data_IF_897824585711
#
_entry.id   IF_897824585711
#
_cell.length_a   1.000
_cell.length_b   1.000
_cell.length_c   1.000
_cell.angle_alpha   90.00
_cell.angle_beta   90.00
_cell.angle_gamma   90.00
#
_symmetry.space_group_name_H-M   'P 1'
#
loop_
_entity.id
_entity.type
_entity.pdbx_description
1 polymer ?
#
# COMPACT_ATOMS: atom_id res chain seq x y z
N UNK A 1 6.39 -4.10 21.68
CA UNK A 1 5.58 -5.64 21.75
C UNK A 1 5.73 -6.23 19.90
N UNK A 2 6.11 -7.69 20.02
CA UNK A 2 6.41 -8.27 19.11
C UNK A 2 5.01 -8.72 19.06
N UNK A 3 3.96 -8.70 18.24
CA UNK A 3 2.99 -9.88 17.77
C UNK A 3 3.20 -10.64 17.12
N UNK A 4 2.90 -11.76 17.38
CA UNK A 4 2.88 -13.39 17.15
C UNK A 4 1.37 -13.46 16.18
N UNK A 5 0.44 -12.75 16.42
CA UNK A 5 -0.96 -12.95 15.74
C UNK A 5 -0.83 -12.59 14.52
N UNK A 6 -1.41 -13.62 13.46
CA UNK A 6 -1.95 -13.51 12.33
C UNK A 6 -3.11 -12.54 12.18
N UNK A 7 -3.60 -11.97 11.55
CA UNK A 7 -4.69 -11.71 11.67
C UNK A 7 -5.74 -11.34 10.51
N UNK A 8 -6.86 -11.79 10.48
CA UNK A 8 -7.94 -12.61 8.95
C UNK A 8 -9.02 -11.72 9.21
N UNK A 9 -9.25 -10.71 8.17
CA UNK A 9 -10.37 -10.08 7.95
C UNK A 9 -11.17 -10.35 7.05
N UNK A 10 -11.96 -11.07 7.78
CA UNK A 10 -13.25 -11.99 6.78
C UNK A 10 -14.62 -11.12 6.43
N UNK A 11 -14.75 -10.08 7.33
CA UNK A 11 -15.95 -9.15 7.54
C UNK A 11 -15.42 -7.34 7.80
N UNK A 12 -16.34 -6.73 7.38
CA UNK A 12 -16.09 -5.44 8.02
C UNK A 12 -15.90 -5.25 9.91
N UNK A 13 -14.52 -4.00 9.73
CA UNK A 13 -14.28 -4.47 11.23
C UNK A 13 -13.31 -3.19 11.67
N UNK A 14 -13.30 -2.58 12.88
CA UNK A 14 -12.76 -1.33 12.50
C UNK A 14 -11.63 -1.94 14.32
N UNK A 15 -10.87 -0.71 14.21
CA UNK A 15 -10.00 -0.46 14.79
C UNK A 15 -10.42 -0.04 16.31
N UNK A 16 -10.39 0.12 17.64
CA UNK A 16 -10.65 1.01 18.59
C UNK A 16 -9.42 1.42 19.10
N UNK A 17 -7.96 1.15 19.38
CA UNK A 17 -7.01 1.44 19.29
C UNK A 17 -5.96 1.01 18.83
N UNK A 18 -4.62 1.97 18.86
CA UNK A 18 -3.48 1.48 18.44
C UNK A 18 -2.88 0.01 18.53
N UNK A 19 -2.77 -0.93 17.79
CA UNK A 19 -2.91 -2.61 17.95
C UNK A 19 -1.28 -2.94 16.90
N UNK A 20 -0.91 -3.71 17.18
CA UNK A 20 0.09 -4.54 15.96
C UNK A 20 -0.18 -6.04 15.98
N UNK A 21 0.03 -6.38 14.61
CA UNK A 21 -0.22 -7.75 14.21
C UNK A 21 1.04 -8.24 13.37
N UNK A 22 0.85 -9.78 13.44
CA UNK A 22 2.16 -10.01 12.82
C UNK A 22 2.15 -9.66 11.67
N UNK A 23 0.83 -10.31 10.56
CA UNK A 23 0.63 -10.67 9.42
C UNK A 23 -0.96 -9.82 9.06
N UNK A 24 -0.94 -9.34 8.31
CA UNK A 24 -2.67 -9.01 8.09
C UNK A 24 -3.13 -10.02 6.75
N UNK A 25 -4.59 -10.42 6.66
CA UNK A 25 -4.73 -10.90 5.51
C UNK A 25 -6.06 -10.67 5.12
N UNK A 26 -6.80 -10.41 4.21
CA UNK A 26 -7.91 -9.77 3.79
C UNK A 26 -8.69 -11.08 3.07
N UNK A 27 -9.67 -11.80 3.21
CA UNK A 27 -10.15 -12.83 2.45
C UNK A 27 -11.47 -12.64 2.61
N UNK A 28 -12.30 -11.88 1.83
CA UNK A 28 -13.74 -11.34 2.40
C UNK A 28 -14.88 -12.30 1.61
N UNK A 29 -16.19 -12.39 2.03
CA UNK A 29 -16.95 -13.07 1.63
C UNK A 29 -18.00 -12.47 0.81
N UNK A 30 -17.73 -10.84 1.57
CA UNK A 30 -18.44 -10.06 0.54
C UNK A 30 -16.99 -8.94 0.50
N UNK A 31 -17.64 -7.58 -0.22
CA UNK A 31 -17.30 -6.08 0.32
C UNK A 31 -16.51 -6.35 1.51
N UNK A 32 -15.41 -5.74 1.96
CA UNK A 32 -15.13 -5.54 3.47
C UNK A 32 -14.38 -4.87 3.37
N UNK A 33 -14.53 -3.75 4.85
CA UNK A 33 -13.91 -2.22 5.16
C UNK A 33 -12.94 -2.97 6.14
N UNK A 34 -11.69 -2.90 6.85
CA UNK A 34 -11.04 -2.81 8.11
C UNK A 34 -10.62 -1.18 7.77
N UNK A 35 -11.72 -0.81 8.78
CA UNK A 35 -11.50 0.14 9.63
C UNK A 35 -9.97 0.79 10.72
N UNK A 36 -9.20 1.51 10.55
CA UNK A 36 -8.18 2.46 11.57
C UNK A 36 -8.24 3.39 12.09
N UNK A 37 -9.52 3.62 13.58
CA UNK A 37 -9.50 4.43 13.99
C UNK A 37 -8.71 6.06 14.12
N UNK A 38 -9.30 6.84 13.49
CA UNK A 38 -8.37 8.09 14.23
C UNK A 38 -7.48 8.33 15.43
N UNK A 39 -6.43 8.22 14.65
CA UNK A 39 -5.51 8.70 15.48
C UNK A 39 -4.75 7.50 15.98
N UNK A 40 -4.98 6.24 15.89
CA UNK A 40 -4.55 5.05 15.97
C UNK A 40 -3.52 4.58 14.60
N UNK A 41 -2.72 3.64 14.99
CA UNK A 41 -2.02 3.08 14.23
C UNK A 41 -1.95 1.50 14.36
N UNK A 42 -2.03 1.13 12.96
CA UNK A 42 -2.23 -0.42 12.84
C UNK A 42 -0.85 -0.64 12.76
N UNK A 43 0.30 -1.84 13.20
CA UNK A 43 1.21 -2.27 12.79
C UNK A 43 1.31 -3.77 12.26
N UNK A 44 1.67 -3.65 11.13
CA UNK A 44 1.95 -5.09 10.79
C UNK A 44 3.37 -5.62 10.83
N UNK A 45 3.88 -6.57 11.82
CA UNK A 45 5.17 -6.66 12.33
C UNK A 45 6.07 -7.61 11.27
N UNK A 46 5.32 -8.46 10.74
CA UNK A 46 6.25 -8.92 9.83
C UNK A 46 6.53 -7.85 8.37
N UNK A 47 5.69 -7.09 8.05
CA UNK A 47 5.00 -6.24 6.88
C UNK A 47 4.09 -6.48 5.85
N UNK A 48 3.81 -8.01 5.96
CA UNK A 48 3.36 -9.10 5.29
C UNK A 48 1.19 -8.60 5.17
N UNK A 49 0.82 -7.79 4.09
CA UNK A 49 -0.57 -7.76 4.30
C UNK A 49 -1.08 -8.79 2.23
N UNK A 50 -1.73 -9.52 2.96
CA UNK A 50 -2.33 -10.54 1.63
C UNK A 50 -3.34 -10.55 1.75
N UNK A 51 -4.09 -10.13 0.35
CA UNK A 51 -5.49 -10.04 -0.24
C UNK A 51 -5.96 -11.25 -1.06
N UNK A 52 -6.84 -12.10 -1.09
CA UNK A 52 -7.12 -12.94 -1.91
C UNK A 52 -8.56 -13.34 -1.68
N UNK A 53 -9.05 -13.84 -2.80
CA UNK A 53 -10.69 -13.85 -3.16
C UNK A 53 -11.12 -12.96 -3.73
N UNK A 54 -12.73 -12.76 -3.56
CA UNK A 54 -13.38 -12.49 -5.29
C UNK A 54 -13.93 -10.88 -5.02
N UNK A 55 -14.24 -10.59 -3.33
CA UNK A 55 -14.61 -9.34 -3.14
C UNK A 55 -13.45 -7.97 -3.27
N UNK A 56 -14.08 -6.93 -3.20
CA UNK A 56 -13.36 -5.51 -2.96
C UNK A 56 -13.20 -6.05 -1.70
N UNK A 57 -11.73 -5.69 -0.94
CA UNK A 57 -11.09 -4.91 0.07
C UNK A 57 -10.81 -3.53 0.55
N UNK A 58 -10.61 -2.99 1.46
CA UNK A 58 -10.39 -1.59 1.80
C UNK A 58 -9.77 -1.71 3.17
N UNK A 59 -8.75 -0.75 3.35
CA UNK A 59 -8.08 -0.60 4.83
C UNK A 59 -8.40 1.37 4.46
N UNK A 60 -9.12 1.76 5.73
CA UNK A 60 -9.33 3.26 5.90
C UNK A 60 -8.95 3.60 7.31
N UNK A 61 -9.35 5.03 7.16
CA UNK A 61 -8.60 5.68 8.47
C UNK A 61 -7.30 5.39 9.17
N UNK A 62 -7.35 6.03 9.97
CA UNK A 62 -5.79 6.01 10.72
C UNK A 62 -4.82 5.64 9.93
N UNK A 63 -3.23 5.14 10.65
CA UNK A 63 -2.29 5.12 10.33
C UNK A 63 -1.96 3.70 9.83
N UNK A 64 -1.14 3.20 8.65
CA UNK A 64 -0.83 1.96 8.67
C UNK A 64 0.89 2.20 8.44
N UNK A 65 1.20 0.94 9.18
CA UNK A 65 2.53 1.25 9.18
C UNK A 65 3.03 -0.55 9.52
N UNK A 66 4.73 -0.80 9.20
CA UNK A 66 5.01 -1.68 9.03
C UNK A 66 6.87 -1.86 10.19
N UNK A 67 6.61 -3.53 10.28
CA UNK A 67 8.02 -3.21 11.09
C UNK A 67 8.59 -3.04 12.44
N UNK A 68 9.79 -3.36 12.53
CA UNK A 68 10.26 -2.89 13.85
C UNK A 68 9.86 -1.03 14.29
N UNK A 69 9.91 -0.11 15.33
CA UNK A 69 9.90 1.22 15.12
C UNK A 69 11.36 1.50 15.10
N UNK A 70 11.76 2.52 14.61
CA UNK A 70 12.86 3.21 14.55
C UNK A 70 13.60 2.57 13.33
N UNK A 71 13.65 1.37 12.87
CA UNK A 71 14.05 0.51 12.14
C UNK A 71 13.52 0.74 10.08
N UNK A 72 15.06 0.41 9.25
CA UNK A 72 14.00 0.46 7.68
C UNK A 72 13.16 -0.61 7.44
N UNK A 73 12.00 -0.58 7.44
CA UNK A 73 10.96 -2.05 7.07
C UNK A 73 10.32 -1.89 5.87
N UNK A 74 9.80 -3.07 5.85
CA UNK A 74 9.01 -3.02 4.38
C UNK A 74 7.73 -3.52 4.39
N UNK A 75 6.51 -2.93 3.71
CA UNK A 75 4.76 -3.28 3.57
C UNK A 75 4.87 -4.15 2.42
N UNK A 76 4.79 -5.34 2.17
CA UNK A 76 4.26 -6.09 1.37
C UNK A 76 3.14 -6.54 1.32
N UNK A 77 2.02 -5.62 0.26
CA UNK A 77 1.31 -5.83 -0.26
C UNK A 77 0.82 -6.96 -1.30
N UNK A 78 0.57 -8.40 -1.51
CA UNK A 78 0.20 -9.20 -1.79
C UNK A 78 -1.39 -9.04 -2.05
N UNK A 79 -1.24 -8.57 -3.48
CA UNK A 79 -2.47 -8.73 -4.07
C UNK A 79 -3.10 -9.74 -5.26
N UNK A 80 -3.28 -10.93 -4.92
CA UNK A 80 -3.74 -12.06 -5.50
C UNK A 80 -5.52 -12.02 -5.65
N UNK A 81 -6.52 -10.85 -4.68
CA UNK A 81 -8.12 -11.22 -5.27
C UNK A 81 -8.04 -10.42 -6.94
N UNK A 82 -9.12 -10.80 -7.42
CA UNK A 82 -9.85 -10.42 -8.64
C UNK A 82 -9.86 -9.35 -8.87
N UNK A 83 -10.47 -8.86 -7.36
CA UNK A 83 -11.34 -7.45 -6.82
C UNK A 83 -10.45 -6.69 -6.69
N UNK A 84 -10.77 -5.02 -6.68
CA UNK A 84 -9.26 -4.43 -6.02
C UNK A 84 -9.33 -4.25 -4.36
N UNK A 85 -8.31 -3.74 -4.53
CA UNK A 85 -7.73 -3.23 -2.91
C UNK A 85 -7.70 -2.22 -2.96
N UNK A 86 -8.13 -1.47 -2.16
CA UNK A 86 -7.76 0.19 -1.66
C UNK A 86 -7.30 0.62 -0.48
N UNK A 87 -6.36 0.97 -0.55
CA UNK A 87 -5.57 1.69 1.04
C UNK A 87 -5.80 3.15 0.46
N UNK A 88 -6.90 3.54 1.98
CA UNK A 88 -6.60 5.41 2.36
C UNK A 88 -6.35 5.32 3.35
N UNK A 89 -6.02 4.28 4.10
CA UNK A 89 -4.96 4.82 5.44
C UNK A 89 -3.92 5.42 5.10
N UNK A 90 -3.55 6.52 5.87
CA UNK A 90 -1.79 6.85 5.69
C UNK A 90 -1.35 5.99 5.75
N UNK A 91 -0.11 5.69 5.05
CA UNK A 91 0.78 4.69 4.85
C UNK A 91 1.99 5.82 5.56
N UNK A 92 2.95 5.54 6.56
CA UNK A 92 3.89 6.29 7.50
C UNK A 92 4.60 5.65 7.64
N UNK A 93 6.11 6.02 7.81
CA UNK A 93 7.50 5.21 8.66
C UNK A 93 6.92 4.58 9.88
N UNK A 94 7.09 3.80 10.03
CA UNK A 94 7.38 3.40 11.63
C UNK A 94 8.52 4.26 12.63
N UNK A 95 8.13 5.12 13.01
CA UNK A 95 9.12 5.93 13.79
C UNK A 95 10.39 6.95 12.77
N UNK A 96 11.46 6.63 12.92
CA UNK A 96 12.13 7.67 11.65
C UNK A 96 12.86 6.26 10.72
N UNK A 97 12.76 4.90 11.15
CA UNK A 97 12.79 4.16 10.48
C UNK A 97 12.25 3.96 9.07
N UNK A 98 12.60 4.24 7.86
CA UNK A 98 12.36 4.23 6.41
C UNK A 98 11.02 3.26 5.71
N UNK A 99 9.68 3.17 5.19
CA UNK A 99 9.57 2.11 4.98
C UNK A 99 9.23 2.35 3.48
N UNK A 100 9.51 1.37 3.00
CA UNK A 100 9.42 0.81 1.50
C UNK A 100 8.08 0.04 1.25
N UNK A 101 7.09 0.62 0.41
CA UNK A 101 5.74 -0.31 -0.14
C UNK A 101 6.44 -1.18 -1.47
N UNK A 102 6.19 -2.18 -0.86
CA UNK A 102 6.47 -3.34 -2.00
C UNK A 102 4.84 -4.05 -2.62
N UNK A 103 4.37 -3.82 -4.00
CA UNK A 103 2.80 -4.35 -4.44
C UNK A 103 3.10 -5.40 -5.46
N UNK A 104 3.24 -6.57 -5.21
CA UNK A 104 3.31 -7.58 -5.55
C UNK A 104 1.57 -8.82 -6.34
N UNK A 105 1.37 -9.43 -6.83
CA UNK A 105 0.54 -10.35 -7.32
C UNK A 105 -0.49 -9.99 -8.11
N UNK A 106 -1.33 -10.33 -9.08
CA UNK A 106 -1.30 -9.60 -10.63
C UNK A 106 -2.42 -8.46 -10.24
N UNK A 107 -3.07 -8.97 -8.88
CA UNK A 107 -4.39 -7.78 -8.85
C UNK A 107 -3.92 -6.60 -8.83
N UNK A 108 -5.25 -5.17 -8.82
CA UNK A 108 -4.96 -4.17 -8.65
C UNK A 108 -4.71 -3.59 -7.35
N UNK A 109 -4.00 -2.71 -6.94
CA UNK A 109 -4.06 -2.08 -5.69
C UNK A 109 -4.32 -0.50 -5.97
N UNK A 110 -5.32 0.74 -5.30
CA UNK A 110 -5.45 1.97 -4.84
C UNK A 110 -5.12 2.08 -3.80
N UNK A 111 -4.01 3.58 -4.43
CA UNK A 111 -3.84 4.25 -2.93
C UNK A 111 -4.94 5.51 -2.96
N UNK A 112 -4.92 6.00 -1.99
CA UNK A 112 -6.14 7.45 -1.97
C UNK A 112 -5.95 8.14 -1.00
N UNK A 113 -4.84 7.92 -0.35
CA UNK A 113 -4.48 8.94 0.88
C UNK A 113 -2.94 9.79 0.61
N UNK A 114 -3.43 11.01 0.01
CA UNK A 114 -2.37 11.89 -0.13
C UNK A 114 -1.04 12.70 1.20
N UNK A 115 -1.68 12.28 2.47
CA UNK A 115 -1.19 12.21 3.45
C UNK A 115 -0.24 11.18 3.50
N UNK A 116 0.49 9.83 2.80
CA UNK A 116 0.97 9.15 2.69
C UNK A 116 3.10 9.43 2.92
N UNK A 117 3.27 9.19 3.88
CA UNK A 117 4.68 10.20 4.50
C UNK A 117 5.68 8.71 4.65
N UNK A 118 5.64 7.61 3.58
CA UNK A 118 6.68 6.82 4.15
C UNK A 118 7.80 7.40 2.70
N UNK A 119 9.11 6.95 3.16
CA UNK A 119 10.42 7.41 2.35
C UNK A 119 11.04 6.34 2.16
N UNK A 120 10.71 5.15 2.39
CA UNK A 120 11.62 4.28 1.49
C UNK A 120 10.95 3.98 0.18
N UNK A 121 10.40 4.84 -0.95
CA UNK A 121 9.90 4.69 -2.23
C UNK A 121 8.95 2.94 -2.56
N UNK A 122 8.68 3.45 -4.00
CA UNK A 122 8.15 2.43 -4.25
C UNK A 122 8.48 1.17 -5.12
N UNK A 123 8.13 -0.35 -5.00
CA UNK A 123 8.37 -1.49 -5.96
C UNK A 123 7.10 -2.17 -6.37
N UNK A 124 6.98 -2.30 -7.65
CA UNK A 124 6.01 -2.83 -8.04
C UNK A 124 6.64 -3.91 -9.41
N UNK A 125 6.41 -5.39 -8.09
CA UNK A 125 6.69 -6.42 -8.68
C UNK A 125 5.99 -7.00 -9.43
N UNK A 126 4.41 -6.76 -9.83
CA UNK A 126 3.36 -7.76 -10.33
C UNK A 126 1.79 -6.98 -10.30
N UNK A 127 0.91 -6.95 -11.10
CA UNK A 127 -0.04 -6.31 -11.32
C UNK A 127 -0.13 -4.79 -11.30
N UNK A 128 -1.39 -3.79 -10.81
CA UNK A 128 -1.20 -2.18 -11.10
C UNK A 128 -1.52 -2.06 -9.88
N UNK A 129 -0.62 -0.70 -9.70
CA UNK A 129 -0.62 0.10 -8.68
C UNK A 129 -1.29 1.80 -8.99
N UNK A 130 -2.36 1.98 -8.41
CA UNK A 130 -3.44 2.83 -9.34
C UNK A 130 -3.10 4.19 -8.45
N UNK A 131 -3.06 5.23 -8.29
CA UNK A 131 -2.96 6.24 -7.67
C UNK A 131 -3.69 7.62 -8.77
N UNK A 132 -4.15 8.89 -7.68
CA UNK A 132 -4.09 9.82 -8.54
C UNK A 132 -3.87 11.41 -8.47
N UNK A 133 -2.65 11.26 -7.10
CA UNK A 133 -2.43 12.57 -6.88
C UNK A 133 -0.69 12.28 -6.05
N UNK A 134 0.12 13.20 -6.70
CA UNK A 134 1.84 12.54 -6.18
C UNK A 134 1.94 12.21 -4.54
N UNK A 135 1.28 12.70 -3.62
CA UNK A 135 0.79 12.68 -2.05
C UNK A 135 0.29 10.95 -2.13
N UNK A 136 0.02 10.38 -3.12
CA UNK A 136 -0.59 9.01 -2.42
C UNK A 136 0.54 7.75 -2.98
N UNK A 137 1.92 8.36 -3.44
CA UNK A 137 3.20 7.73 -3.63
C UNK A 137 3.81 7.92 -2.66
N UNK A 138 3.90 9.13 -1.74
CA UNK A 138 4.56 9.88 -0.48
C UNK A 138 5.42 10.57 -1.38
N UNK A 139 6.64 11.18 -0.62
CA UNK A 139 7.20 12.75 -1.07
C UNK A 139 8.72 11.63 -1.57
N UNK A 140 9.23 10.70 -1.00
CA UNK A 140 10.38 9.66 -0.52
C UNK A 140 10.34 8.66 -1.41
N UNK A 141 12.03 8.27 -1.82
CA UNK A 141 12.73 7.08 -2.41
C UNK A 141 12.02 7.11 -3.82
N UNK A 142 13.17 6.38 -4.59
CA UNK A 142 12.55 5.69 -5.91
C UNK A 142 11.49 4.81 -5.98
N UNK A 143 10.95 4.83 -7.26
CA UNK A 143 10.03 4.00 -8.06
C UNK A 143 10.64 3.04 -8.74
N UNK A 144 10.36 1.59 -8.34
CA UNK A 144 10.68 0.77 -8.97
C UNK A 144 9.66 0.02 -9.82
N UNK A 145 9.79 -0.21 -10.89
CA UNK A 145 8.96 -1.23 -11.62
C UNK A 145 9.87 -2.30 -11.85
N UNK A 146 9.11 -3.79 -11.18
CA UNK A 146 10.34 -4.68 -11.77
C UNK A 146 8.81 -6.24 -12.56
N UNK A 147 8.28 -5.59 -13.62
CA UNK A 147 7.34 -6.40 -13.82
C UNK A 147 5.62 -5.63 -13.67
N UNK A 148 5.45 -4.89 -12.55
CA UNK A 148 4.36 -4.64 -12.42
C UNK A 148 4.03 -3.23 -13.21
N UNK A 149 2.78 -2.69 -12.93
CA UNK A 149 2.64 -1.22 -13.78
C UNK A 149 2.06 -0.33 -12.74
N UNK A 150 2.46 0.99 -13.05
CA UNK A 150 2.21 2.15 -12.34
C UNK A 150 1.21 2.92 -12.95
N UNK A 151 -0.47 3.15 -12.73
CA UNK A 151 -1.09 3.41 -13.05
C UNK A 151 -1.76 5.14 -12.71
N UNK A 152 -1.40 6.18 -13.48
CA UNK A 152 -2.06 7.02 -12.78
C UNK A 152 -3.61 7.83 -13.65
N UNK A 153 -4.64 7.67 -12.54
CA UNK A 153 -5.98 8.07 -12.51
C UNK A 153 -6.50 8.89 -13.07
N UNK A 154 -5.51 10.24 -12.90
CA UNK A 154 -5.35 11.64 -13.05
C UNK A 154 -4.04 12.74 -13.73
N UNK A 155 -4.20 13.85 -14.22
CA UNK A 155 -3.04 14.30 -14.71
C UNK A 155 -2.40 14.54 -13.45
N UNK A 156 -1.12 14.28 -13.79
CA UNK A 156 -0.25 13.88 -12.89
C UNK A 156 1.19 14.40 -13.20
N UNK A 157 2.43 15.26 -12.06
CA UNK A 157 3.82 15.71 -12.50
C UNK A 157 4.36 15.03 -10.96
N UNK A 158 5.05 13.88 -11.36
CA UNK A 158 5.64 12.90 -10.93
C UNK A 158 7.45 13.33 -11.20
N UNK A 159 8.11 14.06 -9.87
CA UNK A 159 9.07 14.69 -10.01
C UNK A 159 10.35 13.35 -9.10
N UNK A 160 9.69 12.26 -9.04
CA UNK A 160 10.75 11.30 -8.59
C UNK A 160 11.34 10.40 -9.40
N UNK A 161 12.56 9.45 -9.27
CA UNK A 161 13.58 8.59 -10.29
C UNK A 161 12.68 7.94 -10.06
N UNK A 162 12.56 7.07 -11.66
CA UNK A 162 11.86 5.93 -11.53
C UNK A 162 13.08 4.99 -12.31
N UNK A 163 12.80 3.81 -11.98
CA UNK A 163 13.89 2.84 -13.02
C UNK A 163 12.46 1.29 -12.90
N UNK A 164 12.74 1.34 -14.53
CA UNK A 164 12.00 0.19 -15.13
C UNK A 164 12.90 -1.19 -15.16
N UNK A 165 12.66 -2.12 -14.29
CA UNK A 165 13.37 -3.14 -14.97
C UNK A 165 12.36 -4.62 -15.11
N UNK A 166 12.56 -4.93 -16.27
CA UNK A 166 11.87 -5.96 -17.36
C UNK A 166 10.66 -5.19 -17.85
N UNK A 167 9.53 -6.15 -18.20
CA UNK A 167 8.27 -5.60 -18.83
C UNK A 167 7.56 -4.81 -17.78
N UNK A 168 7.81 -3.52 -17.02
CA UNK A 168 6.59 -3.54 -16.56
C UNK A 168 6.76 -2.30 -17.22
N UNK A 169 4.93 -1.18 -16.54
CA UNK A 169 4.61 -0.66 -17.67
C UNK A 169 4.03 0.90 -16.75
N UNK A 170 4.04 1.93 -17.72
CA UNK A 170 3.80 2.80 -17.31
C UNK A 170 2.01 3.10 -18.00
N UNK A 171 1.13 3.43 -17.33
CA UNK A 171 -0.30 3.56 -17.68
C UNK A 171 -1.05 4.70 -17.50
N UNK A 172 -1.66 5.47 -18.36
CA UNK A 172 -2.10 6.89 -17.60
C UNK A 172 -3.62 6.70 -17.82
N UNK A 173 -4.73 6.20 -17.41
CA UNK A 173 -6.12 6.47 -17.76
C UNK A 173 -6.50 8.04 -18.18
N UNK A 174 -6.14 9.06 -17.93
CA UNK A 174 -6.47 10.09 -18.14
C UNK A 174 -5.13 10.85 -18.53
N UNK A 175 -4.83 11.94 -19.35
CA UNK A 175 -3.73 12.81 -19.77
C UNK A 175 -3.18 12.75 -18.98
N UNK A 176 -2.07 12.27 -18.68
CA UNK A 176 -0.85 12.02 -17.69
C UNK A 176 0.33 12.58 -18.01
N UNK A 177 1.23 13.28 -18.02
CA UNK A 177 2.69 13.74 -18.30
C UNK A 177 3.00 12.97 -17.12
N UNK A 178 4.41 12.36 -17.60
CA UNK A 178 4.96 11.56 -16.77
C UNK A 178 6.34 12.56 -16.88
N UNK A 179 7.24 13.50 -16.81
CA UNK A 179 8.46 14.29 -16.22
C UNK A 179 8.62 13.80 -15.19
N UNK A 180 10.11 12.79 -15.74
CA UNK A 180 11.38 12.01 -14.95
C UNK A 180 12.36 13.90 -15.25
N UNK A 181 12.92 14.03 -14.17
CA UNK A 181 13.78 15.01 -13.76
C UNK A 181 15.37 14.36 -13.82
#
# INVERSE_FOLDING_TARGET
ATSTVNYAVTATAATTASQSVNALRLSPAAATTLTIGTGFTQTIVSGGILANGTFAGTITGGTLTAGVLNTANTLFVHQYNTALLTISSVIANNGTGALTLVKAGPGALTLTNTGNSYSGGTIINGGILNYAGAGELAGGGTIILNGGALNGTATLTNSRAMTVNNVGGLSASASTTLTSS
#
